data_IF_912957705284
#
_entry.id   IF_912957705284
#
_cell.length_a   1.000
_cell.length_b   1.000
_cell.length_c   1.000
_cell.angle_alpha   90.00
_cell.angle_beta   90.00
_cell.angle_gamma   90.00
#
_symmetry.space_group_name_H-M   'P 1'
#
loop_
_entity.id
_entity.type
_entity.pdbx_description
1 polymer ?
#
# COMPACT_ATOMS: atom_id res chain seq x y z
N UNK A 1 -26.11 14.25 -3.12
CA UNK A 1 -24.94 14.81 -3.00
C UNK A 1 -24.55 13.04 -2.87
N UNK A 2 -24.05 12.55 -3.91
CA UNK A 2 -23.39 11.39 -4.00
C UNK A 2 -21.90 11.44 -3.86
N UNK A 3 -21.96 10.73 -2.85
CA UNK A 3 -20.44 10.33 -2.36
C UNK A 3 -19.45 9.85 -3.72
N UNK A 4 -18.73 10.70 -3.60
CA UNK A 4 -17.57 10.47 -4.58
C UNK A 4 -16.95 9.69 -4.03
N UNK A 5 -16.67 8.29 -4.66
CA UNK A 5 -15.93 7.04 -4.46
C UNK A 5 -14.80 7.98 -5.14
N UNK A 6 -13.49 8.16 -4.38
CA UNK A 6 -12.42 9.37 -4.83
C UNK A 6 -11.87 8.26 -5.89
N UNK A 7 -11.47 8.58 -7.03
CA UNK A 7 -10.83 8.67 -8.48
C UNK A 7 -9.84 7.28 -8.07
N UNK A 8 -8.92 7.58 -6.98
CA UNK A 8 -8.63 6.72 -6.10
C UNK A 8 -8.60 5.30 -5.76
N UNK A 9 -10.07 5.16 -4.91
CA UNK A 9 -10.27 3.91 -4.64
C UNK A 9 -10.40 3.40 -5.76
N UNK A 10 -10.87 3.72 -7.26
CA UNK A 10 -11.34 3.21 -8.72
C UNK A 10 -10.05 2.46 -8.72
N UNK A 11 -8.97 3.54 -8.69
CA UNK A 11 -7.41 3.40 -9.06
C UNK A 11 -7.15 2.07 -8.59
N UNK A 12 -7.52 1.74 -7.01
CA UNK A 12 -7.11 0.60 -6.05
C UNK A 12 -7.67 -0.62 -6.50
N UNK A 13 -8.94 -0.85 -6.96
CA UNK A 13 -9.48 -1.68 -7.34
C UNK A 13 -9.35 -2.03 -9.06
N UNK A 14 -8.26 -1.44 -9.58
CA UNK A 14 -8.36 -1.67 -10.90
C UNK A 14 -7.31 -3.06 -10.95
N UNK A 15 -7.73 -4.26 -11.92
CA UNK A 15 -6.74 -5.45 -11.69
C UNK A 15 -5.80 -5.84 -12.45
N UNK A 16 -5.30 -4.35 -13.13
CA UNK A 16 -4.45 -4.55 -13.64
C UNK A 16 -3.07 -3.76 -13.11
N UNK A 17 -3.36 -3.54 -11.58
CA UNK A 17 -2.25 -2.81 -10.50
C UNK A 17 -1.51 -3.54 -10.00
N UNK A 18 -2.73 -4.70 -9.45
CA UNK A 18 -1.46 -5.76 -8.81
C UNK A 18 -1.72 -5.73 -7.42
N UNK A 19 -2.54 -4.81 -7.14
CA UNK A 19 -2.64 -4.20 -5.57
C UNK A 19 -3.86 -5.84 -5.35
N UNK A 20 -2.99 -6.52 -4.02
CA UNK A 20 -3.89 -7.34 -3.68
C UNK A 20 -4.80 -7.03 -1.82
N UNK A 21 -4.11 -5.66 -1.24
CA UNK A 21 -4.80 -5.79 -0.07
C UNK A 21 -4.58 -4.10 -0.21
N UNK A 22 -5.73 -2.64 -0.06
CA UNK A 22 -5.43 -1.93 0.24
C UNK A 22 -6.45 -1.46 1.73
N UNK A 23 -5.69 -0.25 2.13
CA UNK A 23 -6.77 0.56 3.33
C UNK A 23 -6.47 2.08 2.80
N UNK A 24 -6.81 2.86 3.95
CA UNK A 24 -6.63 3.84 4.04
C UNK A 24 -6.35 4.33 5.79
N UNK A 25 -5.01 5.10 5.96
CA UNK A 25 -5.00 5.54 6.99
C UNK A 25 -5.59 6.13 7.61
N UNK A 26 -5.27 6.94 9.00
CA UNK A 26 -5.83 7.60 9.88
C UNK A 26 -6.05 9.07 9.48
N UNK A 27 -5.34 9.02 8.73
CA UNK A 27 -4.51 10.69 7.95
C UNK A 27 -5.06 10.98 6.80
N UNK A 28 -5.81 9.70 6.09
CA UNK A 28 -6.37 10.11 5.00
C UNK A 28 -5.30 9.40 3.96
N UNK A 29 -4.43 8.89 4.37
CA UNK A 29 -3.24 8.52 3.21
C UNK A 29 -3.70 6.81 3.01
N UNK A 30 -3.47 6.63 1.39
CA UNK A 30 -3.49 5.64 0.87
C UNK A 30 -2.32 4.59 1.08
N UNK A 31 -2.43 3.36 1.53
CA UNK A 31 -1.77 2.22 1.40
C UNK A 31 -2.14 1.10 0.73
N UNK A 32 -1.45 0.07 -0.05
CA UNK A 32 -1.47 -0.78 -0.49
C UNK A 32 -0.22 -2.08 -0.20
N UNK A 33 -0.31 -3.15 -0.84
CA UNK A 33 0.21 -4.10 -1.08
C UNK A 33 -0.02 -4.97 -2.27
N UNK A 34 1.31 -5.20 -2.63
CA UNK A 34 1.98 -5.54 -4.31
C UNK A 34 1.99 -6.87 -3.88
N UNK A 35 1.71 -8.11 -4.57
CA UNK A 35 2.88 -8.76 -4.95
C UNK A 35 3.74 -8.59 -5.98
N UNK A 36 5.03 -8.78 -5.98
CA UNK A 36 6.13 -8.91 -6.64
C UNK A 36 6.78 -10.22 -6.87
N UNK A 37 7.30 -10.87 -8.05
CA UNK A 37 8.15 -12.20 -8.74
C UNK A 37 8.18 -12.86 -7.63
N UNK A 38 9.46 -12.36 -6.25
CA UNK A 38 9.54 -12.74 -5.35
C UNK A 38 9.17 -12.35 -3.81
N UNK A 39 9.20 -11.62 -3.81
CA UNK A 39 8.71 -10.32 -2.77
C UNK A 39 7.01 -9.99 -2.52
N UNK A 40 6.83 -10.07 -1.38
CA UNK A 40 5.80 -9.08 -1.22
C UNK A 40 5.82 -7.62 -0.52
N UNK A 41 5.28 -6.41 -1.20
CA UNK A 41 5.76 -5.17 -0.71
C UNK A 41 4.35 -4.32 -0.27
N UNK A 42 4.98 -3.65 0.61
CA UNK A 42 3.73 -2.66 1.29
C UNK A 42 4.29 -1.16 0.22
N UNK A 43 3.33 -0.33 -0.68
CA UNK A 43 3.28 0.75 -1.12
C UNK A 43 2.70 1.60 -0.41
N UNK A 44 3.08 2.90 -0.07
CA UNK A 44 2.35 4.12 0.40
C UNK A 44 2.84 5.41 0.18
N UNK A 45 1.58 6.60 0.32
CA UNK A 45 1.27 7.75 -0.32
C UNK A 45 0.62 7.46 -1.90
N UNK A 46 -0.32 6.16 -1.88
CA UNK A 46 -0.94 5.96 -2.96
C UNK A 46 -1.87 6.93 -3.79
N UNK A 47 -2.02 7.69 -5.13
CA UNK A 47 -2.85 8.19 -5.58
C UNK A 47 -3.12 8.25 -6.96
N UNK A 48 -4.01 8.45 -7.66
CA UNK A 48 -4.68 8.31 -8.64
C UNK A 48 -3.07 7.61 -10.04
N UNK A 49 -2.00 8.52 -9.78
CA UNK A 49 -0.87 8.20 -10.79
C UNK A 49 -0.18 6.75 -10.10
N UNK A 50 -0.11 6.04 -9.13
CA UNK A 50 0.52 5.25 -8.81
C UNK A 50 0.74 5.36 -7.27
N UNK A 51 1.97 4.90 -6.66
CA UNK A 51 2.83 5.16 -5.33
C UNK A 51 3.80 5.86 -5.24
N UNK A 52 4.22 6.49 -4.20
CA UNK A 52 5.87 7.36 -3.84
C UNK A 52 6.93 6.37 -3.67
N UNK A 53 6.37 5.33 -2.42
CA UNK A 53 7.17 4.75 -1.60
C UNK A 53 7.13 3.46 -1.82
N UNK A 54 8.17 2.15 -1.98
CA UNK A 54 7.59 0.84 -1.94
C UNK A 54 8.51 -0.02 -0.88
N UNK A 55 8.37 -0.33 0.11
CA UNK A 55 8.86 -1.59 1.38
C UNK A 55 8.42 -2.78 0.61
N UNK A 56 9.76 -3.56 0.08
CA UNK A 56 9.77 -5.13 0.22
C UNK A 56 10.35 -5.97 1.07
N UNK A 57 9.66 -7.07 1.07
CA UNK A 57 9.94 -8.00 2.44
C UNK A 57 10.07 -9.57 1.49
N UNK A 58 10.98 -10.23 2.29
CA UNK A 58 10.56 -11.64 1.60
C UNK A 58 10.34 -12.57 2.61
N UNK A 59 9.57 -12.12 4.08
CA UNK A 59 8.74 -12.59 4.97
C UNK A 59 7.36 -12.17 4.53
N UNK A 60 6.19 -12.95 4.20
CA UNK A 60 5.11 -12.07 3.80
C UNK A 60 4.36 -12.15 4.79
N UNK A 61 4.61 -12.80 5.90
CA UNK A 61 3.90 -12.61 7.05
C UNK A 61 4.25 -11.27 7.82
N UNK A 62 5.54 -10.71 8.07
CA UNK A 62 6.12 -9.21 8.45
C UNK A 62 5.69 -8.33 7.65
N UNK A 63 5.36 -8.60 5.88
CA UNK A 63 4.71 -7.88 5.68
C UNK A 63 3.49 -7.62 6.16
N UNK A 64 2.40 -8.48 6.27
CA UNK A 64 1.11 -8.16 6.40
C UNK A 64 0.79 -7.85 7.59
N UNK A 65 1.58 -7.98 8.67
CA UNK A 65 1.66 -7.31 9.98
C UNK A 65 2.24 -5.99 10.11
N UNK A 66 3.34 -5.84 9.20
CA UNK A 66 3.79 -4.49 9.19
C UNK A 66 2.58 -3.27 8.46
N UNK A 67 2.00 -3.94 7.74
CA UNK A 67 1.12 -3.06 6.92
C UNK A 67 -0.13 -3.00 7.48
N UNK A 68 -0.54 -3.50 8.68
CA UNK A 68 -1.74 -3.77 9.44
C UNK A 68 -1.22 -2.76 10.92
N UNK A 69 0.07 -2.30 11.13
CA UNK A 69 0.81 -1.52 11.98
C UNK A 69 0.88 0.01 11.34
N UNK A 70 0.47 0.15 10.31
CA UNK A 70 0.65 1.67 9.60
C UNK A 70 -0.55 2.29 10.24
N UNK A 71 -0.11 3.77 11.14
CA UNK A 71 -0.99 4.58 11.54
C UNK A 71 -1.25 5.97 10.53
N UNK A 72 -0.44 6.09 9.72
CA UNK A 72 -0.38 7.49 8.93
C UNK A 72 1.59 7.49 8.21
N UNK A 73 0.86 8.98 6.80
CA UNK A 73 1.94 9.27 6.30
C UNK A 73 3.48 8.69 6.65
N UNK A 74 3.75 9.09 8.16
CA UNK A 74 5.12 9.03 8.74
C UNK A 74 5.64 7.85 8.71
N UNK A 75 4.31 6.79 9.21
CA UNK A 75 4.76 5.22 9.68
C UNK A 75 5.31 4.68 8.83
N UNK A 76 6.93 4.51 8.80
CA UNK A 76 7.38 3.46 8.18
C UNK A 76 7.47 1.80 8.39
N UNK A 77 7.30 0.60 7.50
CA UNK A 77 7.39 -0.26 8.37
C UNK A 77 8.52 -0.91 8.12
N UNK A 78 9.04 -1.58 9.17
CA UNK A 78 10.26 -2.14 9.70
C UNK A 78 11.15 -4.05 8.95
N UNK A 79 11.87 -3.98 9.08
CA UNK A 79 12.40 -5.24 8.34
C UNK A 79 12.23 -5.14 7.44
N UNK A 80 12.28 -4.57 6.29
CA UNK A 80 12.01 -4.97 4.70
C UNK A 80 14.07 -4.83 4.56
N UNK A 81 13.88 -5.47 3.10
CA UNK A 81 14.93 -6.09 2.63
C UNK A 81 15.47 -4.76 0.95
N UNK A 82 14.53 -4.09 0.71
CA UNK A 82 14.35 -2.92 -0.19
C UNK A 82 13.73 -2.17 -0.11
N UNK A 83 13.86 -0.97 -0.31
CA UNK A 83 13.23 0.25 -0.64
C UNK A 83 13.30 1.09 -2.05
N UNK A 84 12.04 2.14 -2.47
CA UNK A 84 12.05 2.79 -3.61
C UNK A 84 11.31 3.73 -3.54
#
# INVERSE_FOLDING_TARGET
>A
MAERVPEIERALENPDNNYVKWRQLDDGTYVAMIKLMFTMAIVTDVDVCGYHNRFCFDDVDLAYREFDRLENRDSEPVGWIARR
#
